data_IF_766808073356
#
_entry.id   IF_766808073356
#
_cell.length_a   1.000
_cell.length_b   1.000
_cell.length_c   1.000
_cell.angle_alpha   90.00
_cell.angle_beta   90.00
_cell.angle_gamma   90.00
#
_symmetry.space_group_name_H-M   'P 1'
#
loop_
_entity.id
_entity.type
_entity.pdbx_description
1 polymer ?
#
# COMPACT_ATOMS: atom_id res chain seq x y z
N UNK A 1 20.28 -10.56 0.69
CA UNK A 1 21.61 -10.62 0.99
C UNK A 1 21.60 -12.11 1.48
N UNK A 2 22.75 -13.19 1.16
CA UNK A 2 23.25 -14.48 1.17
C UNK A 2 24.50 -14.72 1.45
N UNK A 3 24.55 -15.91 1.73
CA UNK A 3 25.99 -16.51 2.23
C UNK A 3 26.08 -17.55 0.62
N UNK A 4 24.40 -17.84 0.47
CA UNK A 4 24.92 -18.86 -1.21
C UNK A 4 24.75 -17.88 -2.29
N UNK A 5 24.96 -18.41 -3.61
CA UNK A 5 24.76 -17.15 -4.93
C UNK A 5 23.69 -17.49 -5.39
N UNK A 6 23.12 -15.84 -5.77
CA UNK A 6 22.04 -16.57 -6.98
C UNK A 6 21.99 -16.54 -8.25
N UNK A 7 22.78 -17.79 -8.78
CA UNK A 7 23.46 -17.93 -9.72
C UNK A 7 22.07 -18.58 -10.49
N UNK A 8 20.97 -18.59 -9.79
CA UNK A 8 19.81 -19.22 -10.73
C UNK A 8 18.60 -17.97 -11.16
N UNK A 9 19.22 -16.81 -11.07
CA UNK A 9 18.16 -15.72 -11.26
C UNK A 9 19.19 -14.91 -12.50
N UNK A 10 20.12 -15.40 -13.15
CA UNK A 10 20.64 -15.58 -14.34
C UNK A 10 20.44 -16.17 -15.32
N UNK A 11 20.73 -15.53 -16.88
CA UNK A 11 20.60 -16.27 -17.72
C UNK A 11 19.70 -17.27 -18.08
N UNK A 12 18.31 -16.61 -17.69
CA UNK A 12 17.30 -17.67 -17.79
C UNK A 12 16.76 -18.05 -19.53
N UNK A 13 16.67 -19.24 -19.24
CA UNK A 13 16.61 -19.99 -21.03
C UNK A 13 14.78 -19.17 -21.13
N UNK A 14 14.94 -18.90 -22.87
CA UNK A 14 13.72 -18.69 -23.07
C UNK A 14 12.37 -19.18 -22.82
N UNK A 15 12.44 -20.42 -22.81
CA UNK A 15 11.67 -21.45 -21.92
C UNK A 15 10.96 -21.10 -20.71
N UNK A 16 12.25 -20.59 -20.11
CA UNK A 16 11.94 -20.42 -18.40
C UNK A 16 10.98 -19.25 -18.33
N UNK A 17 11.66 -18.53 -19.28
CA UNK A 17 10.98 -16.89 -19.12
C UNK A 17 9.18 -16.91 -19.40
N UNK A 18 9.43 -17.44 -20.77
CA UNK A 18 7.79 -17.72 -21.66
C UNK A 18 6.79 -18.56 -20.52
N UNK A 19 7.49 -19.61 -19.86
CA UNK A 19 6.81 -20.66 -18.91
C UNK A 19 6.60 -19.59 -17.81
N UNK A 20 7.71 -19.03 -17.17
CA UNK A 20 6.99 -18.16 -16.33
C UNK A 20 5.97 -17.23 -16.25
N UNK A 21 5.94 -16.29 -17.59
CA UNK A 21 4.96 -15.61 -18.17
C UNK A 21 3.33 -16.41 -18.14
N UNK A 22 3.62 -17.34 -18.81
CA UNK A 22 2.35 -18.27 -18.52
C UNK A 22 1.52 -18.34 -17.65
N UNK A 23 2.17 -19.26 -16.56
CA UNK A 23 2.06 -19.52 -14.85
C UNK A 23 1.43 -18.29 -14.70
N UNK A 24 2.35 -17.01 -14.48
CA UNK A 24 1.43 -15.48 -13.93
C UNK A 24 0.24 -15.79 -13.81
N UNK A 25 0.22 -15.45 -16.03
CA UNK A 25 -1.46 -15.17 -16.63
C UNK A 25 -2.35 -16.79 -16.20
N UNK A 26 -2.21 -17.70 -15.78
CA UNK A 26 -2.82 -18.78 -15.34
C UNK A 26 -2.76 -18.85 -14.05
N UNK A 27 -2.17 -17.83 -13.45
CA UNK A 27 -2.50 -18.36 -11.82
C UNK A 27 -1.81 -19.73 -11.32
N UNK A 28 -0.61 -20.54 -12.13
CA UNK A 28 -0.75 -22.05 -11.57
C UNK A 28 0.12 -21.72 -10.27
N UNK A 29 -0.40 -22.60 -9.57
CA UNK A 29 0.38 -23.12 -8.12
C UNK A 29 2.21 -23.30 -8.61
N UNK A 30 2.90 -22.98 -7.76
CA UNK A 30 4.17 -22.96 -8.02
C UNK A 30 4.73 -23.74 -6.42
N UNK A 31 4.81 -24.76 -6.17
CA UNK A 31 4.68 -25.27 -4.73
C UNK A 31 6.47 -26.20 -5.21
N UNK A 32 7.47 -25.88 -4.43
CA UNK A 32 8.80 -25.86 -4.26
C UNK A 32 9.04 -26.89 -2.78
N UNK A 33 9.92 -27.46 -3.26
CA UNK A 33 10.81 -28.29 -1.44
C UNK A 33 11.20 -27.36 -0.52
N UNK A 34 11.00 -27.17 0.55
CA UNK A 34 11.54 -26.86 1.48
C UNK A 34 13.00 -26.38 1.30
N UNK A 35 14.11 -27.12 0.55
CA UNK A 35 15.35 -26.96 0.20
C UNK A 35 16.07 -27.55 -1.00
N UNK A 36 16.17 -26.70 -1.65
CA UNK A 36 16.66 -26.73 -2.69
C UNK A 36 18.45 -27.06 -2.85
N UNK A 37 18.64 -28.55 -3.23
CA UNK A 37 20.12 -28.56 -3.13
C UNK A 37 20.93 -28.16 -4.43
N UNK A 38 20.49 -27.99 -5.89
CA UNK A 38 20.98 -27.01 -7.15
C UNK A 38 19.75 -26.18 -7.65
N UNK A 39 19.76 -25.03 -6.90
CA UNK A 39 18.61 -24.35 -7.02
C UNK A 39 18.79 -24.11 -8.70
N UNK A 40 20.23 -23.77 -9.30
CA UNK A 40 20.52 -23.47 -10.64
C UNK A 40 19.54 -24.20 -11.90
N UNK A 41 19.81 -25.70 -11.58
CA UNK A 41 19.08 -27.16 -12.23
C UNK A 41 17.81 -26.85 -12.09
N UNK A 42 17.06 -25.81 -11.16
CA UNK A 42 16.02 -26.52 -10.69
C UNK A 42 14.79 -25.17 -12.32
N UNK A 43 14.40 -25.81 -13.37
CA UNK A 43 13.58 -25.15 -13.96
C UNK A 43 12.59 -24.70 -13.44
N UNK A 44 11.45 -25.86 -12.54
CA UNK A 44 10.47 -24.96 -11.68
C UNK A 44 10.97 -23.46 -10.63
N UNK A 45 11.66 -23.70 -9.81
CA UNK A 45 12.07 -22.55 -9.32
C UNK A 45 12.35 -21.25 -10.10
N UNK A 46 13.10 -21.24 -11.28
CA UNK A 46 13.02 -20.25 -12.30
C UNK A 46 12.21 -20.29 -12.77
N UNK A 47 11.37 -20.87 -13.41
CA UNK A 47 9.73 -20.54 -13.94
C UNK A 47 9.03 -19.62 -12.92
N UNK A 48 9.20 -20.20 -11.38
CA UNK A 48 8.36 -19.21 -10.39
C UNK A 48 8.95 -18.03 -9.96
N UNK A 49 10.62 -17.69 -10.21
CA UNK A 49 10.97 -16.45 -9.97
C UNK A 49 10.53 -15.76 -11.06
N UNK A 50 10.45 -16.48 -12.45
CA UNK A 50 9.56 -15.31 -13.86
C UNK A 50 8.74 -14.67 -13.25
N UNK A 51 7.17 -15.67 -12.78
CA UNK A 51 6.24 -15.27 -12.06
C UNK A 51 5.98 -14.35 -10.99
N UNK A 52 7.26 -14.25 -10.24
CA UNK A 52 6.92 -13.53 -9.51
C UNK A 52 7.21 -12.03 -9.46
N UNK A 53 7.72 -11.77 -10.59
CA UNK A 53 8.79 -10.96 -10.81
C UNK A 53 7.00 -9.90 -12.05
N UNK A 54 6.59 -10.67 -12.16
CA UNK A 54 5.73 -10.16 -13.41
C UNK A 54 4.47 -9.57 -11.98
N UNK A 55 3.44 -8.00 -12.82
CA UNK A 55 2.49 -7.37 -12.05
C UNK A 55 1.91 -6.04 -13.47
N UNK A 56 0.94 -6.28 -13.06
CA UNK A 56 -0.29 -5.67 -14.49
C UNK A 56 0.18 -3.72 -13.65
N UNK A 57 -0.45 -3.05 -15.13
CA UNK A 57 0.19 -1.60 -15.29
C UNK A 57 -0.56 -1.02 -16.41
N UNK A 58 -1.59 -0.16 -15.95
CA UNK A 58 -2.18 1.00 -17.18
C UNK A 58 -2.10 2.13 -16.05
N UNK A 59 -2.10 3.21 -17.48
CA UNK A 59 -1.75 3.06 -18.90
C UNK A 59 -0.67 2.82 -19.25
N UNK A 60 0.38 1.87 -19.70
CA UNK A 60 1.56 1.98 -19.97
C UNK A 60 2.40 2.82 -20.97
N UNK A 61 2.98 3.68 -20.67
CA UNK A 61 4.19 4.43 -21.99
C UNK A 61 5.31 3.96 -21.74
N UNK A 62 5.79 3.55 -23.00
CA UNK A 62 7.04 2.98 -23.02
C UNK A 62 8.33 3.90 -22.60
N UNK A 63 8.01 5.44 -22.94
CA UNK A 63 8.65 6.28 -23.08
C UNK A 63 8.44 6.78 -21.31
N UNK A 64 7.76 6.75 -20.86
CA UNK A 64 7.64 7.47 -19.70
C UNK A 64 6.74 6.43 -18.21
N UNK A 65 8.13 6.94 -17.75
CA UNK A 65 7.66 5.67 -15.95
C UNK A 65 6.51 6.44 -15.41
N UNK A 66 5.58 6.08 -15.13
CA UNK A 66 4.15 6.28 -14.36
C UNK A 66 3.80 5.88 -12.88
N UNK A 67 4.98 5.03 -12.43
CA UNK A 67 5.25 4.59 -10.90
C UNK A 67 6.60 5.16 -10.67
N UNK A 68 6.69 5.25 -9.61
CA UNK A 68 5.95 6.00 -8.66
C UNK A 68 5.04 7.49 -8.79
N UNK A 69 4.05 7.89 -8.52
CA UNK A 69 3.68 9.33 -8.99
C UNK A 69 3.84 10.29 -8.27
N UNK A 70 3.65 9.72 -6.69
CA UNK A 70 4.07 11.06 -5.63
C UNK A 70 5.59 10.54 -5.60
N UNK A 71 6.07 11.70 -5.60
CA UNK A 71 7.61 11.73 -5.46
C UNK A 71 8.63 11.00 -6.42
N UNK A 72 8.07 11.08 -7.64
CA UNK A 72 8.57 10.71 -9.31
C UNK A 72 9.98 11.64 -9.33
N UNK A 73 10.88 10.69 -9.32
CA UNK A 73 11.77 10.99 -9.81
C UNK A 73 12.28 12.09 -11.03
N UNK A 74 12.45 13.75 -10.44
CA UNK A 74 12.63 14.86 -11.45
C UNK A 74 13.43 14.44 -12.66
N UNK A 75 13.80 13.65 -13.19
CA UNK A 75 14.61 13.35 -14.00
C UNK A 75 13.88 13.86 -15.24
N UNK A 76 12.75 14.19 -15.15
CA UNK A 76 11.88 14.39 -16.74
C UNK A 76 11.56 15.64 -17.21
N UNK A 77 11.45 16.50 -15.97
CA UNK A 77 11.67 17.98 -15.59
C UNK A 77 13.00 18.73 -16.69
N UNK A 78 11.47 19.32 -17.67
CA UNK A 78 12.67 20.56 -18.56
C UNK A 78 12.45 19.69 -20.08
N UNK A 79 12.02 18.81 -20.16
CA UNK A 79 11.51 18.04 -21.64
C UNK A 79 10.20 18.30 -21.49
N UNK A 80 9.97 18.56 -23.10
CA UNK A 80 8.43 18.77 -23.33
C UNK A 80 7.64 17.51 -22.75
N UNK A 81 6.47 17.67 -22.80
CA UNK A 81 5.32 16.88 -22.48
C UNK A 81 4.25 17.18 -23.33
N UNK A 82 4.28 17.19 -24.81
CA UNK A 82 3.53 16.62 -25.64
C UNK A 82 1.97 16.94 -25.54
N UNK A 83 1.87 15.50 -24.87
CA UNK A 83 0.57 15.04 -24.09
C UNK A 83 -0.35 16.20 -23.08
N UNK A 84 -0.10 17.03 -22.57
CA UNK A 84 -0.03 17.92 -21.23
C UNK A 84 -0.55 19.02 -21.99
N UNK A 85 -0.86 19.49 -23.60
CA UNK A 85 -1.61 20.23 -24.14
C UNK A 85 -3.06 19.65 -25.17
N UNK A 86 -2.38 18.55 -25.48
CA UNK A 86 -3.63 17.88 -26.34
C UNK A 86 -4.76 17.38 -25.60
N UNK A 87 -6.22 18.01 -25.60
CA UNK A 87 -6.86 17.56 -24.83
C UNK A 87 -7.86 16.50 -25.40
N UNK A 88 -7.62 16.35 -26.83
CA UNK A 88 -8.26 15.08 -27.44
C UNK A 88 -7.45 13.90 -26.97
N UNK A 89 -6.07 13.79 -26.42
CA UNK A 89 -5.31 12.91 -26.50
C UNK A 89 -5.76 12.35 -24.98
N UNK A 90 -5.97 13.44 -23.77
CA UNK A 90 -6.06 13.41 -22.63
C UNK A 90 -7.36 12.74 -22.39
N UNK A 91 -8.35 12.97 -23.10
CA UNK A 91 -9.98 12.16 -22.98
C UNK A 91 -9.70 11.01 -23.18
N UNK A 92 -9.32 10.33 -24.36
CA UNK A 92 -8.75 9.36 -25.01
C UNK A 92 -8.28 8.26 -24.14
N UNK A 93 -7.10 8.82 -23.04
CA UNK A 93 -6.41 8.75 -22.66
C UNK A 93 -7.00 8.07 -21.13
N UNK A 94 -7.97 8.80 -20.97
CA UNK A 94 -8.81 8.87 -19.40
C UNK A 94 -9.92 7.97 -19.79
N UNK A 95 -10.66 8.00 -20.55
CA UNK A 95 -11.87 7.25 -21.28
C UNK A 95 -11.02 5.42 -21.39
N UNK A 96 -10.18 5.49 -21.59
CA UNK A 96 -9.73 3.93 -21.87
C UNK A 96 -9.05 3.40 -20.45
N UNK A 97 -8.46 4.31 -19.63
CA UNK A 97 -8.65 4.55 -18.29
C UNK A 97 -9.93 3.73 -17.50
N UNK A 98 -10.84 4.65 -17.73
CA UNK A 98 -12.21 4.44 -17.08
C UNK A 98 -12.77 2.85 -17.04
N UNK A 99 -12.32 2.77 -18.27
CA UNK A 99 -13.26 1.48 -18.72
C UNK A 99 -12.23 0.26 -18.13
N UNK A 100 -10.53 0.64 -17.96
CA UNK A 100 -9.95 -0.11 -17.03
C UNK A 100 -10.17 -0.31 -15.59
N UNK A 101 -10.23 1.15 -14.83
CA UNK A 101 -10.32 0.48 -13.83
C UNK A 101 -11.65 0.50 -13.37
N UNK A 102 -12.97 0.65 -13.80
CA UNK A 102 -14.55 -0.38 -13.83
C UNK A 102 -13.88 -1.88 -14.07
N UNK A 103 -13.36 -2.16 -15.17
CA UNK A 103 -12.91 -3.59 -15.39
C UNK A 103 -11.81 -4.42 -13.82
N UNK A 104 -10.94 -3.26 -13.44
CA UNK A 104 -10.48 -3.88 -12.10
C UNK A 104 -11.41 -4.31 -11.17
N UNK A 105 -12.60 -3.18 -10.57
CA UNK A 105 -13.61 -3.40 -9.89
C UNK A 105 -14.39 -4.13 -10.03
N UNK A 106 -14.88 -4.83 -11.16
CA UNK A 106 -15.65 -6.09 -10.95
C UNK A 106 -14.56 -6.95 -11.35
N UNK A 107 -13.26 -7.51 -11.59
CA UNK A 107 -12.61 -8.25 -10.70
C UNK A 107 -12.58 -8.75 -9.41
N UNK A 108 -12.38 -7.56 -8.10
CA UNK A 108 -12.49 -7.49 -6.93
C UNK A 108 -13.80 -7.55 -6.76
N UNK A 109 -15.04 -7.10 -7.03
CA UNK A 109 -16.14 -7.46 -6.51
C UNK A 109 -16.49 -9.39 -7.07
N UNK A 110 -15.83 -9.83 -7.72
CA UNK A 110 -15.95 -10.90 -8.65
C UNK A 110 -14.53 -12.21 -7.38
N UNK A 111 -13.97 -11.02 -6.47
CA UNK A 111 -13.23 -11.67 -5.91
C UNK A 111 -11.97 -12.74 -6.51
N UNK A 112 -11.49 -11.89 -8.02
CA UNK A 112 -11.29 -12.63 -8.95
C UNK A 112 -9.84 -11.76 -8.99
N UNK A 113 -9.91 -10.58 -8.39
CA UNK A 113 -8.68 -10.06 -8.00
C UNK A 113 -8.00 -9.64 -6.59
N UNK A 114 -7.61 -10.03 -5.79
CA UNK A 114 -7.49 -9.75 -3.90
C UNK A 114 -7.28 -8.08 -3.87
N UNK A 115 -6.47 -7.62 -4.85
CA UNK A 115 -6.17 -6.36 -4.20
C UNK A 115 -5.75 -5.21 -5.52
N UNK A 116 -5.84 -3.93 -5.53
CA UNK A 116 -5.94 -3.51 -6.64
C UNK A 116 -5.12 -1.82 -6.08
N UNK A 117 -4.15 -1.02 -6.57
CA UNK A 117 -3.81 0.20 -6.37
C UNK A 117 -4.36 1.19 -7.19
N UNK A 118 -4.69 2.61 -6.97
CA UNK A 118 -5.12 3.76 -8.30
C UNK A 118 -4.15 4.50 -7.53
N UNK A 119 -3.15 4.94 -8.51
CA UNK A 119 -1.90 5.83 -7.76
C UNK A 119 -2.06 7.00 -8.65
N UNK A 120 -2.14 8.41 -7.84
CA UNK A 120 -2.70 9.49 -8.64
C UNK A 120 -1.34 10.24 -7.88
N UNK A 121 -1.37 11.80 -8.27
CA UNK A 121 -0.05 12.58 -8.49
C UNK A 121 -0.65 13.10 -6.40
N UNK A 122 -1.41 12.68 -6.08
CA UNK A 122 -1.59 13.40 -5.02
C UNK A 122 -2.30 12.64 -4.04
N UNK A 123 -2.63 11.09 -3.81
CA UNK A 123 -2.38 10.41 -2.98
C UNK A 123 -3.04 9.15 -3.63
N UNK A 124 -3.22 7.89 -2.79
CA UNK A 124 -3.12 6.28 -3.62
C UNK A 124 -4.28 5.96 -2.93
N UNK A 125 -5.23 5.55 -3.67
CA UNK A 125 -6.09 4.47 -3.08
C UNK A 125 -5.91 2.87 -3.44
N UNK A 126 -5.99 2.09 -2.71
CA UNK A 126 -5.80 0.61 -2.13
C UNK A 126 -7.44 0.25 -2.00
N UNK A 127 -7.99 -0.91 -3.37
CA UNK A 127 -9.14 -1.36 -2.95
C UNK A 127 -9.24 -2.97 -2.58
N UNK A 128 -9.29 -3.19 -1.65
CA UNK A 128 -9.32 -4.71 -0.92
C UNK A 128 -10.84 -5.56 -1.68
N UNK A 129 -10.55 -6.99 -1.89
CA UNK A 129 -11.74 -7.86 -2.22
C UNK A 129 -12.01 -8.32 -0.24
N UNK A 130 -13.22 -8.34 -0.72
CA UNK A 130 -14.05 -8.83 0.65
C UNK A 130 -13.19 -10.51 0.82
N UNK A 131 -12.73 -10.34 2.48
CA UNK A 131 -11.87 -12.05 2.57
C UNK A 131 -10.33 -10.98 2.66
N UNK A 132 -10.22 -10.20 2.56
CA UNK A 132 -8.53 -9.41 2.62
C UNK A 132 -8.64 -8.86 3.77
N UNK A 133 -7.26 -8.65 4.37
CA UNK A 133 -6.74 -7.58 5.93
C UNK A 133 -7.63 -7.76 7.36
N UNK A 134 -8.64 -8.83 7.23
CA UNK A 134 -9.74 -9.05 8.30
C UNK A 134 -11.24 -8.85 7.60
N UNK A 135 -11.05 -8.32 6.72
CA UNK A 135 -12.20 -7.00 6.30
C UNK A 135 -13.58 -8.32 5.62
N UNK A 136 -14.74 -8.56 5.69
CA UNK A 136 -15.99 -9.17 5.16
C UNK A 136 -16.45 -8.76 3.91
N UNK A 137 -16.66 -7.24 3.88
CA UNK A 137 -16.62 -6.44 2.29
C UNK A 137 -15.45 -6.24 2.26
N UNK A 138 -15.80 -5.46 0.81
CA UNK A 138 -14.68 -4.78 -0.05
C UNK A 138 -14.72 -3.65 0.67
N UNK A 139 -13.16 -3.09 0.95
CA UNK A 139 -12.75 -1.84 1.21
C UNK A 139 -11.84 -0.92 0.65
N UNK A 140 -11.97 0.48 0.39
CA UNK A 140 -10.96 1.12 -0.02
C UNK A 140 -10.34 2.22 0.49
N UNK A 141 -8.98 2.64 0.89
CA UNK A 141 -8.74 2.63 1.82
C UNK A 141 -7.66 4.25 0.48
N UNK A 142 -7.46 5.28 1.04
CA UNK A 142 -7.51 6.35 0.41
C UNK A 142 -6.67 6.96 1.75
N UNK A 143 -4.93 7.23 0.96
CA UNK A 143 -4.33 8.34 1.78
C UNK A 143 -3.01 8.50 0.74
N UNK A 144 -2.79 10.25 0.88
CA UNK A 144 -3.02 10.76 1.54
C UNK A 144 -3.97 11.25 1.38
N UNK A 145 -4.97 12.01 2.30
CA UNK A 145 -6.47 12.89 1.91
C UNK A 145 -6.29 14.27 2.08
N UNK A 146 -6.97 15.28 1.43
CA UNK A 146 -7.00 16.74 1.88
C UNK A 146 -8.54 16.80 2.22
N UNK A 147 -8.81 17.93 2.91
CA UNK A 147 -10.06 18.15 3.47
C UNK A 147 -10.94 18.61 2.83
N UNK A 148 -10.76 19.11 1.25
CA UNK A 148 -11.30 19.26 0.15
C UNK A 148 -11.70 17.75 -0.89
N UNK A 149 -10.74 16.91 -0.85
CA UNK A 149 -11.27 15.75 -1.34
C UNK A 149 -12.32 15.08 -0.49
N UNK A 150 -12.37 15.25 1.00
CA UNK A 150 -12.98 14.15 2.00
C UNK A 150 -14.33 15.38 1.90
N UNK A 151 -14.25 16.68 1.84
CA UNK A 151 -15.96 17.24 1.60
C UNK A 151 -16.72 16.88 0.27
N UNK A 152 -15.51 16.62 -1.16
CA UNK A 152 -16.40 16.34 -2.33
C UNK A 152 -16.79 14.59 -2.29
N UNK A 153 -15.99 14.03 -1.44
CA UNK A 153 -16.61 12.44 -1.57
C UNK A 153 -17.90 12.71 -0.48
N UNK A 154 -17.86 13.41 0.45
CA UNK A 154 -19.33 13.72 1.18
C UNK A 154 -20.41 14.21 0.32
N UNK A 155 -20.29 15.23 -0.35
CA UNK A 155 -20.65 15.88 -1.32
C UNK A 155 -21.76 15.22 -2.35
N UNK A 156 -20.64 14.05 -2.66
CA UNK A 156 -21.61 12.89 -3.53
C UNK A 156 -22.11 11.53 -2.78
N UNK A 157 -22.32 11.88 -1.40
CA UNK A 157 -22.90 10.94 -0.64
C UNK A 157 -21.87 9.99 -0.20
N UNK A 158 -20.50 9.72 -0.53
CA UNK A 158 -19.43 8.50 -0.30
C UNK A 158 -19.32 8.63 1.31
N UNK A 159 -20.07 8.00 2.07
CA UNK A 159 -19.58 7.84 3.50
C UNK A 159 -18.04 6.89 3.47
N UNK A 160 -17.42 7.95 4.86
CA UNK A 160 -16.12 7.28 4.80
C UNK A 160 -15.53 7.08 6.03
N UNK A 161 -14.51 6.39 7.20
CA UNK A 161 -14.40 6.55 8.18
C UNK A 161 -13.22 7.40 8.62
N UNK A 162 -12.50 7.97 9.47
CA UNK A 162 -10.77 7.99 9.81
C UNK A 162 -10.43 7.78 10.74
N UNK A 163 -10.07 6.29 10.57
CA UNK A 163 -9.69 5.57 11.86
C UNK A 163 -8.56 5.51 12.86
N UNK A 164 -7.35 6.63 12.01
CA UNK A 164 -6.22 6.42 12.74
C UNK A 164 -6.55 7.66 13.52
N UNK A 165 -7.89 8.95 13.51
CA UNK A 165 -8.49 9.88 14.31
C UNK A 165 -8.95 9.61 14.94
N UNK A 166 -9.94 8.24 14.62
CA UNK A 166 -10.52 7.57 16.26
C UNK A 166 -9.89 7.27 16.90
N UNK A 167 -8.13 6.46 16.78
CA UNK A 167 -7.83 5.29 17.20
C UNK A 167 -7.30 6.82 19.13
N UNK A 168 -6.32 7.80 18.21
CA UNK A 168 -5.92 8.99 18.86
C UNK A 168 -7.01 9.52 19.86
N UNK A 169 -8.51 9.37 19.96
CA UNK A 169 -9.36 9.78 20.73
C UNK A 169 -9.89 9.07 21.86
N UNK A 170 -9.37 7.68 21.12
CA UNK A 170 -9.64 6.15 22.11
C UNK A 170 -8.50 5.81 23.10
N UNK A 171 -7.48 6.47 22.59
CA UNK A 171 -6.10 6.29 23.14
C UNK A 171 -5.48 7.38 24.72
N UNK A 172 -6.34 8.62 24.80
CA UNK A 172 -6.59 9.55 25.91
C UNK A 172 -7.86 8.96 27.34
N UNK A 173 -8.37 8.11 27.01
CA UNK A 173 -9.41 7.25 27.73
C UNK A 173 -8.77 6.27 28.42
N UNK A 174 -7.37 5.61 28.43
CA UNK A 174 -7.18 4.06 28.87
C UNK A 174 -5.95 4.34 29.26
N UNK A 175 -5.82 5.08 30.58
CA UNK A 175 -4.70 4.51 31.45
C UNK A 175 -5.24 5.31 32.58
N UNK A 176 -5.49 4.20 33.57
CA UNK A 176 -5.58 4.68 35.02
C UNK A 176 -5.79 3.39 36.13
N UNK A 177 -5.06 2.26 36.59
CA UNK A 177 -5.16 1.63 37.72
C UNK A 177 -3.81 1.17 38.13
N UNK A 178 -3.18 2.17 38.74
CA UNK A 178 -1.60 1.59 39.61
C UNK A 178 -0.85 2.37 40.73
N UNK A 179 -1.60 3.90 41.39
CA UNK A 179 -1.04 3.80 42.11
C UNK A 179 0.51 3.80 42.86
N UNK A 180 1.29 5.38 42.98
CA UNK A 180 2.19 5.39 43.96
C UNK A 180 2.44 7.06 44.19
N UNK A 181 2.11 7.69 44.90
CA UNK A 181 3.00 9.21 46.06
C UNK A 181 4.02 9.40 45.18
N UNK A 182 3.88 11.22 45.48
CA UNK A 182 4.41 12.24 45.28
C UNK A 182 5.06 13.00 44.81
N UNK A 183 4.42 14.39 44.98
CA UNK A 183 5.04 15.75 44.36
C UNK A 183 5.09 16.29 43.41
N UNK A 184 4.79 17.02 43.04
CA UNK A 184 4.10 18.48 42.29
C UNK A 184 4.88 19.58 41.58
N UNK A 185 4.35 19.58 39.90
CA UNK A 185 4.15 20.70 39.09
C UNK A 185 4.58 20.54 38.10
N UNK A 186 3.45 21.62 36.70
CA UNK A 186 2.00 21.73 36.62
C UNK A 186 1.79 21.30 35.66
N UNK A 187 0.65 20.38 35.89
CA UNK A 187 -0.21 20.21 34.86
C UNK A 187 -1.28 21.04 33.98
N UNK A 188 -0.96 21.47 32.83
CA UNK A 188 -2.01 22.19 32.15
C UNK A 188 -3.20 21.22 31.78
N UNK A 189 -3.70 21.46 32.82
CA UNK A 189 -5.63 20.41 32.69
C UNK A 189 -6.02 21.02 31.63
N UNK A 190 -6.28 20.89 30.41
CA UNK A 190 -8.22 21.45 29.55
C UNK A 190 -8.37 20.27 29.55
N UNK A 191 -9.57 19.64 30.68
CA UNK A 191 -10.50 19.14 30.35
C UNK A 191 -11.55 20.28 30.59
N UNK A 192 -12.10 20.62 29.27
CA UNK A 192 -12.84 21.51 29.04
C UNK A 192 -14.47 21.27 29.13
N UNK A 193 -14.31 19.77 30.12
CA UNK A 193 -16.20 19.69 30.34
C UNK A 193 -16.45 19.31 31.75
N UNK A 194 -15.56 19.54 33.01
CA UNK A 194 -15.81 19.41 34.62
C UNK A 194 -15.60 20.67 34.95
N UNK A 195 -14.48 21.95 34.10
CA UNK A 195 -14.08 23.05 34.46
C UNK A 195 -15.53 24.40 35.21
N UNK A 196 -16.56 23.48 35.63
CA UNK A 196 -17.56 24.78 36.15
C UNK A 196 -17.61 24.74 37.39
N UNK A 197 -17.35 23.25 38.22
CA UNK A 197 -17.87 23.41 39.44
C UNK A 197 -17.45 24.37 40.68
N UNK A 198 -16.16 24.88 40.61
CA UNK A 198 -15.70 25.85 41.18
C UNK A 198 -16.32 27.23 40.90
N UNK A 199 -17.17 27.32 39.62
CA UNK A 199 -17.85 28.56 39.46
C UNK A 199 -19.26 28.66 40.33
N UNK A 200 -19.73 27.53 40.41
CA UNK A 200 -20.91 27.51 41.56
C UNK A 200 -20.55 27.52 43.09
N UNK A 201 -19.28 27.74 43.48
CA UNK A 201 -18.58 27.94 44.36
C UNK A 201 -18.45 28.95 44.68
N UNK A 202 -17.91 30.12 43.99
CA UNK A 202 -18.06 31.45 43.93
C UNK A 202 -18.68 32.48 43.73
N UNK A 203 -20.21 31.76 43.08
CA UNK A 203 -21.29 32.52 42.53
C UNK A 203 -20.96 33.82 41.62
N UNK A 204 -20.12 33.55 40.69
CA UNK A 204 -19.98 34.01 39.33
C UNK A 204 -20.33 33.24 38.05
N UNK A 205 -21.08 32.80 38.21
CA UNK A 205 -22.07 32.12 37.30
C UNK A 205 -22.70 33.23 36.14
N UNK A 206 -22.58 34.44 36.07
CA UNK A 206 -23.37 35.49 35.09
C UNK A 206 -22.67 36.00 34.10
N UNK A 207 -20.92 35.50 34.08
CA UNK A 207 -20.46 36.22 32.92
C UNK A 207 -19.90 35.24 32.22
N UNK A 208 -19.36 33.79 32.00
CA UNK A 208 -18.18 33.43 31.56
C UNK A 208 -19.19 33.10 30.37
N UNK A 209 -19.60 33.56 29.16
CA UNK A 209 -19.94 32.83 27.91
C UNK A 209 -19.74 31.92 27.19
N UNK A 210 -20.17 30.58 27.65
CA UNK A 210 -20.40 29.53 26.60
C UNK A 210 -19.37 29.68 25.50
N UNK A 211 -18.30 28.96 24.99
CA UNK A 211 -17.82 29.21 23.52
C UNK A 211 -18.93 29.17 22.61
N UNK A 212 -18.84 30.22 21.91
CA UNK A 212 -19.64 29.98 20.41
C UNK A 212 -19.54 28.66 19.79
N UNK A 213 -20.64 28.29 19.06
CA UNK A 213 -20.83 27.39 18.15
C UNK A 213 -19.63 27.44 17.02
N UNK A 214 -19.45 28.65 16.91
CA UNK A 214 -18.65 29.22 15.78
C UNK A 214 -17.06 28.84 16.18
N UNK A 215 -17.15 28.67 17.22
CA UNK A 215 -15.25 28.76 17.45
C UNK A 215 -15.58 27.37 17.98
N UNK A 216 -16.33 26.40 17.97
CA UNK A 216 -15.84 24.89 17.90
C UNK A 216 -15.60 24.36 16.85
N UNK A 217 -16.72 25.08 15.77
CA UNK A 217 -17.03 24.93 14.40
C UNK A 217 -15.45 25.28 13.97
N UNK A 218 -14.99 26.37 14.35
CA UNK A 218 -13.22 26.53 13.76
C UNK A 218 -12.52 26.08 14.36
N UNK A 219 -12.18 25.23 15.52
CA UNK A 219 -11.94 24.56 16.41
C UNK A 219 -11.70 23.00 15.58
N UNK A 220 -12.48 22.62 15.20
CA UNK A 220 -13.11 21.50 14.03
C UNK A 220 -12.39 21.63 12.95
N UNK A 221 -12.64 22.51 12.19
CA UNK A 221 -12.11 22.68 10.71
C UNK A 221 -10.27 22.89 10.91
N UNK A 222 -9.80 23.48 11.56
CA UNK A 222 -8.75 23.52 12.44
C UNK A 222 -8.30 22.03 12.31
N UNK A 223 -8.56 21.34 13.06
CA UNK A 223 -8.13 20.20 13.47
C UNK A 223 -8.31 19.30 11.77
N UNK A 224 -9.32 19.33 10.99
CA UNK A 224 -9.15 18.89 9.71
C UNK A 224 -8.33 19.42 8.99
N UNK A 225 -8.53 20.31 8.77
CA UNK A 225 -6.77 20.78 8.09
C UNK A 225 -5.30 20.82 8.35
N UNK A 226 -5.33 20.78 9.53
CA UNK A 226 -3.36 20.43 10.18
C UNK A 226 -3.59 19.13 9.66
N UNK A 227 -4.15 17.93 9.49
CA UNK A 227 -3.74 16.33 8.76
C UNK A 227 -3.72 16.11 7.87
N UNK A 228 -3.66 17.35 6.81
CA UNK A 228 -4.21 17.20 5.12
C UNK A 228 -2.59 17.18 4.97
N UNK A 229 -2.59 16.04 3.82
CA UNK A 229 -1.27 15.38 3.47
C UNK A 229 -0.42 14.68 4.40
N UNK A 230 -0.69 14.05 5.96
CA UNK A 230 -0.60 13.30 6.70
C UNK A 230 -1.10 12.08 6.46
N UNK A 231 -0.46 10.86 7.09
CA UNK A 231 -0.77 9.64 7.12
C UNK A 231 -2.16 9.67 7.82
N UNK A 232 -2.25 10.59 9.09
CA UNK A 232 -3.56 10.44 9.71
C UNK A 232 -4.61 10.80 9.11
N UNK A 233 -4.31 11.70 7.85
CA UNK A 233 -5.56 11.85 6.59
C UNK A 233 -6.52 10.79 6.04
N UNK A 234 -5.93 9.04 6.25
CA UNK A 234 -6.72 7.87 6.22
C UNK A 234 -7.80 7.88 6.08
N UNK A 235 -8.47 7.72 5.17
CA UNK A 235 -9.38 7.32 4.84
C UNK A 235 -10.44 6.27 4.14
N UNK A 236 -11.57 5.31 5.34
CA UNK A 236 -11.81 3.96 4.89
C UNK A 236 -12.92 4.31 4.50
N UNK A 237 -13.16 3.74 3.20
CA UNK A 237 -14.69 3.42 2.59
C UNK A 237 -14.80 2.01 2.57
N UNK A 238 -16.15 1.88 2.92
CA UNK A 238 -16.42 0.40 2.79
C UNK A 238 -17.60 -0.09 2.19
N UNK A 239 -18.03 -1.66 1.67
CA UNK A 239 -19.13 -1.76 1.52
C UNK A 239 -19.97 -1.39 0.15
N UNK A 240 -21.19 -0.92 -0.19
CA UNK A 240 -21.41 -0.38 -1.27
C UNK A 240 -20.77 0.86 -1.26
N UNK A 241 -20.33 1.63 -1.00
CA UNK A 241 -19.85 2.81 -0.68
C UNK A 241 -18.39 2.62 -1.64
N UNK A 242 -17.96 1.74 -1.84
CA UNK A 242 -17.00 1.75 -2.53
C UNK A 242 -16.90 1.72 -4.11
N UNK A 243 -18.55 1.27 -4.65
CA UNK A 243 -18.71 1.70 -6.01
C UNK A 243 -19.20 3.44 -6.12
N UNK A 244 -19.49 3.61 -5.08
CA UNK A 244 -19.93 5.29 -5.53
C UNK A 244 -18.25 5.62 -5.69
N UNK A 245 -17.32 5.71 -4.99
CA UNK A 245 -16.32 6.18 -4.78
C UNK A 245 -15.60 5.84 -6.02
N UNK A 246 -15.38 4.96 -6.64
CA UNK A 246 -15.69 4.35 -7.93
C UNK A 246 -15.88 5.08 -9.17
N UNK A 247 -17.50 5.53 -9.05
CA UNK A 247 -17.75 6.61 -10.17
C UNK A 247 -17.56 7.81 -9.70
N UNK A 248 -17.21 7.90 -8.45
CA UNK A 248 -16.57 9.73 -7.93
C UNK A 248 -14.86 10.59 -8.73
N UNK A 249 -14.21 8.71 -8.80
CA UNK A 249 -12.40 9.04 -8.96
C UNK A 249 -12.60 8.87 -10.63
N UNK A 250 -13.60 8.12 -11.32
CA UNK A 250 -13.82 8.17 -12.63
C UNK A 250 -14.22 9.91 -13.05
N UNK A 251 -15.32 10.56 -12.43
CA UNK A 251 -15.88 11.96 -12.77
C UNK A 251 -15.06 12.84 -12.29
N UNK A 252 -14.06 12.53 -11.43
CA UNK A 252 -13.28 13.81 -10.18
C UNK A 252 -12.05 14.27 -11.57
N UNK A 253 -12.55 15.30 -11.13
CA UNK A 253 -11.47 16.38 -12.38
C UNK A 253 -10.28 16.50 -11.63
N UNK A 254 -10.01 16.83 -10.51
CA UNK A 254 -8.69 17.03 -9.77
C UNK A 254 -8.31 15.92 -9.65
N UNK A 255 -7.98 14.49 -10.28
CA UNK A 255 -7.24 13.11 -10.18
C UNK A 255 -6.02 12.75 -11.29
N UNK A 256 -6.38 14.00 -12.35
CA UNK A 256 -5.21 14.29 -13.06
C UNK A 256 -4.60 15.61 -12.58
N UNK A 257 -3.34 15.63 -12.88
CA UNK A 257 -2.25 16.59 -12.84
C UNK A 257 -2.55 18.27 -13.54
N UNK A 258 -3.05 18.71 -13.14
CA UNK A 258 -2.60 20.31 -14.34
C UNK A 258 -1.63 20.35 -15.05
N UNK A 259 -0.37 20.43 -14.26
CA UNK A 259 0.99 20.87 -14.56
C UNK A 259 1.83 19.97 -14.01
N UNK A 260 3.21 19.78 -14.79
CA UNK A 260 4.18 18.62 -14.75
C UNK A 260 4.21 17.39 -15.46
N UNK A 261 5.56 17.06 -15.55
CA UNK A 261 5.67 15.88 -16.12
C UNK A 261 4.42 14.71 -16.52
N UNK A 262 3.39 14.99 -15.32
CA UNK A 262 2.35 14.18 -15.13
C UNK A 262 1.17 14.61 -15.76
N UNK A 263 1.52 16.15 -16.15
CA UNK A 263 0.01 16.54 -16.37
C UNK A 263 -0.93 15.78 -17.79
N UNK A 264 -2.44 15.92 -17.20
CA UNK A 264 -2.95 15.45 -18.49
C UNK A 264 -3.01 14.01 -18.07
N UNK A 265 -2.39 13.50 -17.93
CA UNK A 265 -2.25 11.52 -17.55
C UNK A 265 -2.77 11.14 -16.03
N UNK A 266 -4.16 9.98 -16.54
CA UNK A 266 -4.32 9.49 -15.72
C UNK A 266 -3.68 8.92 -14.98
N UNK A 267 -4.24 8.42 -13.68
CA UNK A 267 -3.70 7.76 -12.46
C UNK A 267 -3.43 6.21 -13.29
N UNK A 268 -2.38 6.01 -12.38
CA UNK A 268 -1.62 4.46 -12.85
C UNK A 268 -2.70 3.44 -12.41
N UNK A 269 -3.02 2.56 -12.74
CA UNK A 269 -3.68 1.23 -12.46
C UNK A 269 -2.37 0.82 -11.85
N UNK A 270 -2.66 -0.46 -10.55
CA UNK A 270 -1.58 -1.48 -10.46
C UNK A 270 -2.15 -2.67 -9.97
N UNK A 271 -1.81 -3.66 -10.88
CA UNK A 271 -3.18 -4.68 -10.06
C UNK A 271 -1.52 -6.46 -10.11
N UNK A 272 -2.57 -7.05 -8.95
CA UNK A 272 -1.48 -8.79 -9.03
C UNK A 272 -1.70 -9.29 -10.36
N UNK A 273 -3.15 -9.44 -10.65
CA UNK A 273 -3.98 -10.21 -11.86
C UNK A 273 -3.95 -9.25 -13.29
N UNK A 274 -4.66 -10.06 -14.11
CA UNK A 274 -4.38 -9.42 -15.10
C UNK A 274 -5.55 -8.27 -15.46
N UNK A 275 -6.25 -7.67 -16.08
CA UNK A 275 -7.19 -7.24 -16.34
C UNK A 275 -7.07 -6.20 -17.72
N UNK A 276 -8.86 -5.80 -18.25
CA UNK A 276 -8.90 -5.66 -19.15
C UNK A 276 -7.77 -3.63 -19.51
N UNK A 277 -7.23 -3.57 -20.48
CA UNK A 277 -6.32 -2.51 -20.69
C UNK A 277 -5.18 -2.32 -19.65
N UNK A 278 -4.61 -3.48 -19.06
CA UNK A 278 -3.60 -3.98 -18.28
C UNK A 278 -2.80 -4.36 -19.36
N UNK A 279 -1.29 -3.54 -19.28
CA UNK A 279 -0.32 -3.90 -19.74
C UNK A 279 0.46 -5.03 -18.26
N UNK A 280 1.19 -5.75 -19.00
CA UNK A 280 2.02 -7.16 -18.55
C UNK A 280 3.25 -6.09 -18.29
N UNK A 281 3.92 -5.93 -16.70
CA UNK A 281 5.30 -5.72 -16.59
C UNK A 281 5.92 -6.16 -16.28
N UNK A 282 7.30 -6.35 -15.87
CA UNK A 282 8.40 -6.88 -15.33
C UNK A 282 9.18 -6.40 -14.50
N UNK A 283 9.27 -7.13 -13.09
CA UNK A 283 10.37 -6.05 -11.56
C UNK A 283 11.55 -6.15 -12.88
N UNK A 284 13.08 -5.46 -12.49
CA UNK A 284 14.10 -5.68 -12.72
C UNK A 284 14.81 -6.16 -11.80
N UNK A 285 14.93 -7.70 -11.75
CA UNK A 285 16.16 -8.24 -11.22
C UNK A 285 17.93 -8.42 -11.68
N UNK A 286 18.27 -8.15 -10.52
CA UNK A 286 20.01 -8.16 -10.83
C UNK A 286 20.51 -8.71 -9.50
N UNK A 287 21.67 -10.09 -10.16
CA UNK A 287 22.26 -10.74 -9.24
C UNK A 287 23.55 -9.56 -9.13
N UNK A 288 24.43 -9.61 -7.98
CA UNK A 288 25.85 -9.02 -7.62
C UNK A 288 26.20 -9.73 -6.50
N UNK A 289 27.62 -9.74 -7.06
CA UNK A 289 28.98 -11.19 -6.33
C UNK A 289 29.67 -10.07 -5.79
N UNK A 290 29.55 -9.43 -4.20
CA UNK A 290 30.38 -9.05 -3.47
C UNK A 290 31.54 -9.51 -2.56
N UNK A 291 32.93 -8.96 -2.47
CA UNK A 291 33.55 -9.79 -1.82
C UNK A 291 33.28 -9.28 -0.46
N UNK A 292 33.03 -9.44 0.38
CA UNK A 292 33.17 -8.52 1.92
C UNK A 292 34.38 -8.76 2.76
N UNK A 293 35.23 -7.96 3.35
CA UNK A 293 36.38 -8.30 4.33
C UNK A 293 35.42 -8.62 6.01
N UNK A 294 35.05 -9.86 6.89
CA UNK A 294 34.91 -9.76 7.78
C UNK A 294 36.07 -10.46 8.84
N UNK A 295 36.55 -9.65 10.18
CA UNK A 295 37.64 -9.56 10.14
C UNK A 295 38.72 -9.56 9.70
N UNK A 296 39.45 -10.98 9.04
CA UNK A 296 40.96 -11.22 8.71
C UNK A 296 40.16 -12.20 7.25
N UNK A 297 39.24 -12.46 6.80
CA UNK A 297 39.03 -12.72 5.89
C UNK A 297 38.05 -12.19 4.54
N UNK A 298 38.31 -12.67 3.42
CA UNK A 298 37.60 -11.96 2.43
C UNK A 298 36.16 -13.58 2.52
N UNK A 299 35.13 -12.56 3.04
CA UNK A 299 34.21 -13.45 2.62
C UNK A 299 33.44 -13.55 1.07
N UNK A 300 32.72 -13.96 0.34
CA UNK A 300 31.91 -13.97 -1.03
C UNK A 300 30.38 -13.79 -0.20
N UNK A 301 29.96 -12.05 -0.87
CA UNK A 301 29.18 -11.86 -0.14
C UNK A 301 27.68 -11.90 -1.66
N UNK A 302 26.43 -12.47 -1.45
CA UNK A 302 25.93 -12.22 -2.87
C UNK A 302 24.31 -12.27 -2.48
N UNK A 303 24.10 -10.70 -3.47
CA UNK A 303 22.80 -9.78 -2.90
C UNK A 303 22.07 -10.41 -4.21
N UNK A 304 21.26 -10.17 -4.77
CA UNK A 304 19.61 -10.22 -5.31
C UNK A 304 19.29 -8.40 -5.26
N UNK A 305 18.97 -7.83 -6.27
CA UNK A 305 18.40 -6.57 -6.61
C UNK A 305 17.21 -6.72 -7.06
N UNK A 306 15.57 -6.33 -6.62
CA UNK A 306 14.49 -6.03 -7.23
C UNK A 306 14.77 -5.06 -7.55
N UNK A 307 14.34 -4.42 -8.59
CA UNK A 307 13.74 -2.76 -8.59
C UNK A 307 12.08 -2.80 -9.60
N UNK A 308 11.34 -1.79 -9.07
CA UNK A 308 10.43 -1.90 -9.80
C UNK A 308 9.25 -2.09 -8.61
N UNK A 309 7.47 -1.36 -8.92
CA UNK A 309 6.29 -1.54 -7.76
C UNK A 309 6.49 -2.90 -7.25
N UNK A 310 6.94 -3.53 -6.27
CA UNK A 310 7.35 -4.23 -5.79
C UNK A 310 6.02 -4.57 -4.90
N UNK A 311 5.36 -5.14 -4.81
CA UNK A 311 3.77 -5.43 -3.96
C UNK A 311 3.52 -6.64 -3.16
N UNK A 312 3.08 -6.45 -2.29
CA UNK A 312 2.55 -6.97 -1.38
C UNK A 312 2.92 -9.05 -1.71
N UNK A 313 1.99 -9.21 -2.50
CA UNK A 313 2.35 -10.73 -3.15
C UNK A 313 3.28 -10.79 -3.50
N UNK A 314 4.09 -10.22 -4.25
CA UNK A 314 5.20 -10.38 -5.14
C UNK A 314 6.95 -10.53 -3.76
N UNK A 315 6.59 -9.62 -2.72
CA UNK A 315 7.30 -9.92 -1.69
C UNK A 315 7.35 -10.76 -1.13
N UNK A 316 5.90 -11.59 -0.78
CA UNK A 316 5.80 -13.14 -0.39
C UNK A 316 6.12 -14.12 -1.12
N UNK A 317 6.07 -13.79 -2.04
CA UNK A 317 6.27 -15.21 -3.36
C UNK A 317 7.84 -15.32 -3.66
N UNK A 318 8.15 -14.22 -3.47
CA UNK A 318 9.79 -14.09 -3.79
C UNK A 318 10.37 -13.98 -2.45
N UNK A 319 9.98 -13.98 -0.93
CA UNK A 319 10.24 -14.72 0.47
C UNK A 319 9.80 -16.43 0.28
N UNK A 320 9.52 -16.90 -0.32
CA UNK A 320 8.93 -18.29 -0.45
C UNK A 320 9.85 -19.14 -1.45
N UNK A 321 9.99 -17.71 -2.58
CA UNK A 321 11.26 -18.68 -3.08
C UNK A 321 12.69 -18.90 -2.93
N UNK A 322 13.25 -17.42 -2.16
CA UNK A 322 14.15 -17.51 -1.51
C UNK A 322 14.37 -18.02 -0.21
N UNK A 323 13.27 -18.76 0.24
CA UNK A 323 13.40 -19.82 0.93
C UNK A 323 13.65 -20.85 1.32
N UNK A 324 13.29 -21.60 0.03
CA UNK A 324 13.97 -22.62 -0.63
C UNK A 324 15.19 -22.78 -1.16
N UNK A 325 15.88 -21.77 -1.75
CA UNK A 325 17.03 -21.36 -2.94
C UNK A 325 17.89 -20.75 -1.97
N UNK A 326 17.50 -20.17 -0.98
CA UNK A 326 18.67 -20.04 -0.27
C UNK A 326 18.56 -20.60 1.32
N UNK A 327 18.09 -22.07 1.76
CA UNK A 327 18.27 -23.02 2.85
C UNK A 327 17.98 -21.88 3.88
N UNK A 328 16.90 -21.53 3.47
CA UNK A 328 16.26 -21.04 4.78
C UNK A 328 17.04 -19.42 5.45
N UNK A 329 18.26 -19.23 4.57
CA UNK A 329 19.11 -18.25 5.18
C UNK A 329 19.33 -16.96 4.33
N UNK A 330 18.63 -15.84 4.37
CA UNK A 330 18.71 -14.35 3.38
C UNK A 330 18.19 -13.20 4.42
N UNK A 331 18.98 -12.17 3.75
CA UNK A 331 18.39 -10.76 4.57
C UNK A 331 18.04 -10.42 3.06
N UNK A 332 17.02 -8.93 3.78
CA UNK A 332 16.83 -8.11 2.41
C UNK A 332 16.52 -6.35 3.62
N UNK A 333 16.58 -5.78 2.40
CA UNK A 333 16.66 -4.44 3.07
C UNK A 333 15.75 -3.98 1.81
N UNK A 334 14.35 -3.14 2.38
CA UNK A 334 13.28 -2.90 1.42
C UNK A 334 13.24 -0.80 1.40
N UNK A 335 13.24 -0.61 0.14
CA UNK A 335 12.73 1.03 0.13
C UNK A 335 11.63 1.33 -0.13
N UNK A 336 10.65 1.38 0.96
CA UNK A 336 9.17 1.47 0.99
C UNK A 336 8.89 2.95 0.42
N UNK A 337 8.01 2.97 -0.47
CA UNK A 337 7.06 3.84 -1.36
C UNK A 337 6.29 4.62 0.08
N UNK A 338 6.79 5.82 0.64
CA UNK A 338 6.39 5.88 2.10
C UNK A 338 4.73 6.63 2.22
N UNK A 339 4.41 7.18 0.64
CA UNK A 339 2.60 7.01 0.89
C UNK A 339 1.93 6.13 1.02
N UNK A 340 2.62 5.01 0.81
CA UNK A 340 1.75 3.68 0.99
C UNK A 340 2.11 3.02 2.38
N UNK A 341 2.86 3.14 3.62
CA UNK A 341 3.16 2.96 4.38
C UNK A 341 2.07 2.60 5.18
N UNK A 342 0.76 3.49 5.35
CA UNK A 342 -0.11 3.55 6.38
C UNK A 342 -1.62 2.75 6.32
N UNK A 343 -1.03 2.18 4.65
CA UNK A 343 -1.93 1.13 4.33
C UNK A 343 -1.99 -0.12 5.40
N UNK A 344 -0.75 -0.44 5.93
CA UNK A 344 -0.76 -1.36 6.69
C UNK A 344 -1.57 -0.95 8.13
N UNK A 345 -2.10 -0.55 8.40
CA UNK A 345 -2.88 -0.12 9.52
C UNK A 345 -3.66 -1.05 9.88
N UNK A 346 -4.15 -2.12 10.54
CA UNK A 346 -5.12 -2.53 10.89
C UNK A 346 -6.72 -1.59 11.17
N UNK A 347 -7.79 -1.75 10.65
CA UNK A 347 -8.85 -0.81 10.25
C UNK A 347 -10.30 -1.45 10.97
N UNK A 348 -9.64 -2.14 11.88
CA UNK A 348 -10.66 -3.19 12.74
C UNK A 348 -11.85 -3.82 12.17
N UNK A 349 -11.70 -5.21 11.09
CA UNK A 349 -12.45 -6.04 10.76
C UNK A 349 -12.96 -7.44 11.83
N UNK A 350 -13.85 -7.50 11.37
CA UNK A 350 -13.97 -8.91 12.50
C UNK A 350 -12.87 -10.16 11.76
N UNK A 351 -12.46 -10.86 12.17
CA UNK A 351 -11.56 -11.91 11.25
C UNK A 351 -12.91 -12.91 10.72
N UNK A 352 -13.33 -12.81 9.96
CA UNK A 352 -14.07 -13.89 8.74
C UNK A 352 -13.15 -14.42 7.60
N UNK A 353 -13.03 -15.40 8.39
CA UNK A 353 -12.26 -16.36 6.91
C UNK A 353 -13.22 -16.82 6.05
N UNK A 354 -13.68 -15.96 4.95
CA UNK A 354 -14.05 -16.23 3.89
C UNK A 354 -13.07 -17.04 2.63
N UNK A 355 -13.04 -17.80 1.92
CA UNK A 355 -12.17 -18.70 1.32
C UNK A 355 -12.30 -17.06 -0.12
N UNK A 356 -11.38 -16.93 -0.32
CA UNK A 356 -10.69 -16.57 -1.83
C UNK A 356 -10.45 -17.29 -2.61
N UNK A 357 -11.19 -18.59 -3.31
CA UNK A 357 -10.70 -19.22 -4.17
C UNK A 357 -10.69 -18.57 -5.64
N UNK A 358 -9.12 -18.90 -6.06
CA UNK A 358 -8.77 -18.15 -7.53
C UNK A 358 -9.11 -16.69 -7.44
N UNK A 359 -8.31 -16.06 -6.66
CA UNK A 359 -7.74 -14.54 -6.85
C UNK A 359 -6.66 -14.56 -7.53
N UNK A 360 -6.34 -15.46 -8.56
CA UNK A 360 -5.25 -14.80 -9.08
C UNK A 360 -3.66 -15.05 -8.79
N UNK A 361 -3.69 -15.58 -6.91
CA UNK A 361 -2.49 -15.88 -6.32
C UNK A 361 -2.36 -17.04 -5.78
N UNK A 362 -1.03 -17.34 -5.47
CA UNK A 362 -0.45 -18.51 -4.40
C UNK A 362 -1.59 -18.59 -3.15
N UNK A 363 -2.19 -19.94 -2.82
CA UNK A 363 -2.75 -20.07 -1.81
C UNK A 363 -2.17 -19.31 -0.39
N UNK A 364 -0.88 -19.77 0.22
CA UNK A 364 -0.43 -19.15 0.86
C UNK A 364 -0.20 -17.53 0.92
N UNK A 365 -0.05 -17.14 0.21
CA UNK A 365 0.06 -15.45 -0.24
C UNK A 365 -1.68 -15.15 0.59
N UNK A 366 -2.09 -15.36 -0.30
CA UNK A 366 -3.92 -15.44 0.21
C UNK A 366 -4.15 -15.44 1.54
N UNK A 367 -3.38 -16.67 2.28
CA UNK A 367 -3.90 -16.64 3.56
C UNK A 367 -2.86 -16.00 4.17
N UNK A 368 -1.73 -15.44 3.83
CA UNK A 368 -0.75 -14.19 4.50
C UNK A 368 -1.68 -12.80 4.23
N UNK A 369 -2.23 -12.43 2.95
CA UNK A 369 -3.11 -11.35 3.04
C UNK A 369 -4.22 -10.81 3.27
N UNK A 370 -5.19 -12.37 3.80
CA UNK A 370 -5.64 -12.35 4.90
C UNK A 370 -6.08 -11.66 5.98
N UNK A 371 -5.13 -11.67 6.62
CA UNK A 371 -4.54 -11.49 8.34
C UNK A 371 -4.38 -9.81 8.19
N UNK A 372 -4.94 -9.24 9.36
CA UNK A 372 -5.07 -8.18 9.77
C UNK A 372 -3.62 -7.49 9.68
N UNK A 373 -3.56 -6.49 8.99
CA UNK A 373 -1.67 -6.14 8.77
C UNK A 373 -1.54 -5.80 10.14
N UNK A 374 -0.56 -5.71 10.95
CA UNK A 374 0.64 -6.08 11.89
C UNK A 374 1.09 -4.94 12.06
N UNK A 375 1.46 -3.97 10.72
CA UNK A 375 2.93 -3.25 10.80
C UNK A 375 2.46 -1.92 11.28
N UNK A 376 1.07 -1.25 11.36
CA UNK A 376 0.38 -0.17 11.57
C UNK A 376 0.75 0.52 10.65
N UNK A 377 1.32 1.88 11.11
CA UNK A 377 1.76 3.00 10.04
C UNK A 377 3.19 2.90 9.84
N UNK A 378 3.93 2.03 9.85
CA UNK A 378 5.33 1.95 9.74
C UNK A 378 5.67 0.97 8.36
N UNK A 379 6.57 0.58 7.88
CA UNK A 379 7.00 -0.55 6.43
C UNK A 379 7.90 -1.18 7.18
N UNK A 380 8.25 -2.37 6.38
CA UNK A 380 9.13 -2.79 6.45
C UNK A 380 10.57 -2.26 6.11
N UNK A 381 11.42 -2.62 6.89
CA UNK A 381 12.72 -1.93 6.31
C UNK A 381 13.82 -2.97 5.87
N UNK A 382 13.74 -4.04 6.99
CA UNK A 382 14.39 -5.27 6.71
C UNK A 382 14.02 -6.50 7.20
N UNK A 383 14.47 -7.73 6.57
CA UNK A 383 13.65 -8.77 6.73
C UNK A 383 15.12 -9.83 7.00
N UNK A 384 14.66 -10.82 8.31
CA UNK A 384 15.97 -11.90 8.06
C UNK A 384 15.15 -13.00 8.24
N UNK A 385 15.62 -13.47 7.21
CA UNK A 385 15.22 -15.24 7.59
C UNK A 385 16.30 -16.10 8.04
N UNK A 386 16.47 -16.65 9.13
CA UNK A 386 17.22 -17.96 9.79
C UNK A 386 16.66 -18.70 10.14
N UNK A 387 17.41 -19.80 9.82
CA UNK A 387 16.52 -21.33 9.97
C UNK A 387 15.29 -21.30 9.46
N UNK A 388 14.52 -21.17 8.69
CA UNK A 388 13.63 -20.64 7.68
C UNK A 388 12.17 -20.39 8.74
N UNK A 389 12.69 -19.43 9.78
CA UNK A 389 12.02 -18.79 10.38
C UNK A 389 12.52 -17.25 10.18
N UNK A 390 11.67 -16.25 10.06
CA UNK A 390 12.11 -14.75 9.25
C UNK A 390 11.07 -13.78 10.39
N UNK A 391 12.13 -12.58 10.53
CA UNK A 391 11.98 -11.41 11.31
C UNK A 391 11.92 -10.41 11.04
N UNK A 392 11.40 -9.10 11.03
CA UNK A 392 11.52 -7.98 10.27
C UNK A 392 11.69 -6.90 11.50
N UNK A 393 12.25 -5.78 11.04
CA UNK A 393 11.96 -4.61 11.41
C UNK A 393 11.50 -3.21 10.94
N UNK A 394 10.76 -2.36 11.37
CA UNK A 394 9.95 -1.53 10.63
C UNK A 394 10.69 0.26 10.58
#
# INVERSE_FOLDING_TARGET
>A
MSSQPFTWTEHLKAQEEAQGFAQHCRAVETNLPQSLQEPKLSTELRCAFQQSLIYWLHPSLPWLQLFPRIGADRKIVGKASPWSQDEDLQQVLLSDWSVSFTSLYNLLKAKLCPYFYVCTYQFTVLFRAAGLAGSDVITAVISPTTRGLREAMRNEGIEFSLPLVEESKKGTNSLEVGNSMEEPAPSDDDDDDDGFSWLEEMGVQDKVKKPDAISIKLRKDNHEVQMDHKPQSLALVKGTNTFTLLNFLINCKSLVAVAGPQAGLPPTLLSPVAFRGGTMQTLKARSINAKARVRLAYENIFSLEIVGPVMPHSLHALTMLLKAAQRGAFSGVFYTHEPTAVFNTDLGGETVHKDLPMSGLHPKTLDQLSQPPTLKKSSIRFLEMKDYAYTWKS
#
